data_IF_392245012954
#
_entry.id   IF_392245012954
#
_cell.length_a   1.000
_cell.length_b   1.000
_cell.length_c   1.000
_cell.angle_alpha   90.00
_cell.angle_beta   90.00
_cell.angle_gamma   90.00
#
_symmetry.space_group_name_H-M   'P 1'
#
loop_
_entity.id
_entity.type
_entity.pdbx_description
1 polymer ?
#
# COMPACT_ATOMS: atom_id res chain seq x y z
N UNK A 1 -15.72 15.19 -3.37
CA UNK A 1 -14.60 14.85 -3.83
C UNK A 1 -13.77 13.77 -3.00
N UNK A 2 -13.82 12.43 -2.74
CA UNK A 2 -13.07 11.48 -2.54
C UNK A 2 -11.98 10.90 -2.55
N UNK A 3 -11.14 10.75 -1.45
CA UNK A 3 -9.93 10.89 -0.59
C UNK A 3 -8.72 10.14 -2.00
N UNK A 4 -9.00 9.27 -2.58
CA UNK A 4 -8.28 8.86 -3.71
C UNK A 4 -9.24 8.96 -5.01
N UNK A 5 -8.02 8.99 -6.58
CA UNK A 5 -8.72 9.23 -7.43
C UNK A 5 -9.30 7.98 -8.21
N UNK A 6 -10.24 7.21 -7.35
CA UNK A 6 -10.81 6.05 -7.74
C UNK A 6 -11.95 6.17 -7.88
N UNK A 7 -12.29 5.42 -9.20
CA UNK A 7 -13.66 5.57 -9.57
C UNK A 7 -14.62 5.14 -8.86
N UNK A 8 -15.62 5.49 -8.40
CA UNK A 8 -16.75 5.73 -8.21
C UNK A 8 -17.55 5.18 -8.50
N UNK A 9 -17.83 5.38 -10.07
CA UNK A 9 -18.64 5.20 -10.95
C UNK A 9 -18.46 3.51 -11.15
N UNK A 10 -19.83 2.62 -11.20
CA UNK A 10 -19.84 1.03 -11.79
C UNK A 10 -18.45 0.75 -12.30
N UNK A 11 -18.37 1.53 -13.93
CA UNK A 11 -18.35 0.48 -14.85
C UNK A 11 -16.35 1.09 -14.83
N UNK A 12 -16.23 2.13 -14.51
CA UNK A 12 -14.78 2.91 -14.03
C UNK A 12 -14.18 1.85 -13.35
N UNK A 13 -14.89 1.64 -11.71
CA UNK A 13 -14.57 0.41 -10.84
C UNK A 13 -14.68 -0.71 -11.52
N UNK A 14 -15.22 -1.00 -12.76
CA UNK A 14 -15.11 -2.39 -13.24
C UNK A 14 -13.70 -2.57 -13.85
N UNK A 15 -13.39 -1.72 -15.16
CA UNK A 15 -12.11 -1.43 -15.63
C UNK A 15 -10.94 -1.54 -15.10
N UNK A 16 -11.09 -0.94 -13.45
CA UNK A 16 -9.82 -1.07 -12.97
C UNK A 16 -9.59 -2.00 -12.19
N UNK A 17 -10.81 -3.12 -11.61
CA UNK A 17 -10.53 -4.56 -11.15
C UNK A 17 -10.21 -5.31 -11.95
N UNK A 18 -10.62 -4.98 -13.81
CA UNK A 18 -10.28 -5.86 -14.81
C UNK A 18 -9.01 -5.11 -15.28
N UNK A 19 -8.10 -4.38 -14.93
CA UNK A 19 -6.63 -4.09 -14.97
C UNK A 19 -6.02 -4.26 -14.13
N UNK A 20 -6.33 -4.07 -12.41
CA UNK A 20 -5.91 -5.04 -11.24
C UNK A 20 -5.71 -6.61 -11.24
N UNK A 21 -6.89 -6.78 -12.22
CA UNK A 21 -6.38 -9.02 -11.96
C UNK A 21 -5.24 -9.04 -12.97
N UNK A 22 -4.91 -8.18 -14.09
CA UNK A 22 -4.43 -8.41 -15.27
C UNK A 22 -2.99 -7.87 -14.99
N UNK A 23 -2.55 -7.08 -14.56
CA UNK A 23 -1.42 -6.40 -13.96
C UNK A 23 -1.09 -6.44 -12.86
N UNK A 24 -1.43 -6.31 -11.38
CA UNK A 24 -0.92 -6.46 -10.20
C UNK A 24 -1.02 -8.35 -9.45
N UNK A 25 -2.42 -8.83 -10.03
CA UNK A 25 -2.47 -9.93 -9.48
C UNK A 25 -1.90 -11.08 -10.53
N UNK A 26 -2.18 -10.92 -11.52
CA UNK A 26 -2.00 -12.17 -12.67
C UNK A 26 -0.74 -11.36 -13.85
N UNK A 27 0.10 -12.26 -14.32
CA UNK A 27 0.88 -12.18 -15.78
C UNK A 27 -0.41 -11.81 -16.12
N UNK A 28 0.03 -11.04 -17.55
CA UNK A 28 -0.68 -10.78 -18.75
C UNK A 28 -1.03 -12.00 -19.99
N UNK A 29 0.23 -13.31 -19.47
CA UNK A 29 0.47 -14.32 -20.27
C UNK A 29 -0.69 -15.62 -19.57
N UNK A 30 -0.51 -15.09 -17.53
CA UNK A 30 -1.88 -16.00 -16.96
C UNK A 30 -3.07 -15.50 -17.47
N UNK A 31 -3.53 -14.49 -17.78
CA UNK A 31 -4.44 -13.41 -17.80
C UNK A 31 -5.37 -14.42 -19.19
N UNK A 32 -4.09 -14.62 -19.93
CA UNK A 32 -4.42 -14.71 -21.53
C UNK A 32 -4.90 -16.17 -21.55
N UNK A 33 -4.25 -17.02 -20.42
CA UNK A 33 -4.43 -18.41 -20.23
C UNK A 33 -5.73 -18.91 -19.61
N UNK A 34 -6.17 -18.03 -18.15
CA UNK A 34 -7.69 -18.05 -18.19
C UNK A 34 -8.47 -17.60 -19.16
N UNK A 35 -8.55 -16.54 -20.00
CA UNK A 35 -9.19 -16.51 -21.05
C UNK A 35 -9.86 -17.71 -22.02
N UNK A 36 -8.66 -18.18 -22.48
CA UNK A 36 -8.58 -19.71 -22.93
C UNK A 36 -9.64 -20.65 -22.49
N UNK A 37 -9.29 -20.74 -21.05
CA UNK A 37 -9.98 -21.89 -20.34
C UNK A 37 -11.39 -21.44 -20.05
N UNK A 38 -11.82 -20.51 -19.69
CA UNK A 38 -12.83 -19.72 -19.52
C UNK A 38 -13.90 -20.14 -20.98
N UNK A 39 -13.22 -19.68 -22.31
CA UNK A 39 -13.89 -19.87 -23.60
C UNK A 39 -13.96 -21.38 -23.62
N UNK A 40 -12.64 -22.20 -23.51
CA UNK A 40 -13.11 -23.70 -23.72
C UNK A 40 -14.41 -23.55 -22.76
N UNK A 41 -14.28 -23.57 -21.32
CA UNK A 41 -15.56 -24.10 -20.76
C UNK A 41 -16.72 -23.45 -21.09
N UNK A 42 -16.72 -22.54 -21.77
CA UNK A 42 -18.50 -22.11 -21.96
C UNK A 42 -18.51 -22.26 -23.55
N UNK A 43 -18.03 -22.77 -24.38
CA UNK A 43 -18.06 -23.21 -25.89
C UNK A 43 -18.26 -24.39 -26.13
N UNK A 44 -17.26 -25.77 -25.21
CA UNK A 44 -17.19 -26.56 -25.78
C UNK A 44 -17.95 -27.34 -24.28
N UNK A 45 -17.25 -26.74 -23.00
CA UNK A 45 -17.82 -28.06 -21.57
C UNK A 45 -19.65 -27.89 -21.19
N UNK A 46 -20.01 -26.23 -21.82
CA UNK A 46 -21.17 -26.50 -22.08
C UNK A 46 -21.89 -26.42 -20.13
N UNK A 47 -21.08 -26.41 -19.17
CA UNK A 47 -21.22 -26.62 -18.01
C UNK A 47 -21.84 -26.19 -17.12
N UNK A 48 -22.88 -25.58 -17.67
CA UNK A 48 -24.41 -24.17 -16.49
C UNK A 48 -23.88 -24.31 -15.16
N UNK A 49 -24.35 -25.84 -14.88
CA UNK A 49 -24.63 -25.91 -13.17
C UNK A 49 -22.90 -25.35 -12.75
N UNK A 50 -21.96 -25.57 -13.04
CA UNK A 50 -20.92 -25.66 -12.19
C UNK A 50 -19.95 -23.93 -12.41
N UNK A 51 -20.59 -23.15 -14.12
CA UNK A 51 -20.62 -22.00 -14.50
C UNK A 51 -21.47 -20.93 -13.15
N UNK A 52 -22.53 -21.52 -12.90
CA UNK A 52 -23.50 -20.71 -11.53
C UNK A 52 -22.95 -21.09 -10.31
N UNK A 53 -22.05 -21.83 -10.16
CA UNK A 53 -21.27 -22.34 -8.47
C UNK A 53 -20.31 -21.03 -8.77
N UNK A 54 -19.35 -21.04 -9.65
CA UNK A 54 -18.47 -19.80 -10.08
C UNK A 54 -18.78 -18.42 -9.97
N UNK A 55 -20.22 -18.49 -11.00
CA UNK A 55 -20.99 -17.28 -10.79
C UNK A 55 -21.35 -16.87 -9.29
N UNK A 56 -21.80 -17.30 -9.01
CA UNK A 56 -22.21 -17.30 -7.44
C UNK A 56 -21.01 -16.73 -6.37
N UNK A 57 -19.88 -17.37 -6.41
CA UNK A 57 -18.29 -16.85 -5.92
C UNK A 57 -18.48 -15.37 -6.28
N UNK A 58 -17.81 -15.54 -7.81
CA UNK A 58 -16.99 -14.10 -8.33
C UNK A 58 -18.01 -13.14 -8.23
N UNK A 59 -19.33 -13.42 -8.70
CA UNK A 59 -20.16 -11.98 -8.80
C UNK A 59 -20.62 -11.19 -7.74
N UNK A 60 -20.87 -11.43 -6.37
CA UNK A 60 -21.00 -10.93 -5.33
C UNK A 60 -19.96 -10.20 -5.23
N UNK A 61 -18.96 -11.02 -5.35
CA UNK A 61 -17.92 -10.53 -4.39
C UNK A 61 -17.17 -9.32 -5.11
N UNK A 62 -16.99 -9.15 -6.95
CA UNK A 62 -16.95 -8.69 -7.72
C UNK A 62 -17.87 -7.11 -7.14
N UNK A 63 -19.22 -7.24 -6.77
CA UNK A 63 -20.26 -6.35 -6.56
C UNK A 63 -19.88 -5.35 -5.40
N UNK A 64 -19.48 -6.24 -4.33
CA UNK A 64 -19.01 -5.74 -3.21
C UNK A 64 -17.92 -4.85 -3.78
N UNK A 65 -16.96 -5.23 -4.35
CA UNK A 65 -15.66 -4.77 -4.46
C UNK A 65 -15.78 -3.10 -5.68
N UNK A 66 -17.19 -3.24 -6.07
CA UNK A 66 -17.50 -2.29 -7.20
C UNK A 66 -18.05 -1.11 -6.42
N UNK A 67 -18.98 -1.23 -5.21
CA UNK A 67 -19.80 -0.87 -4.10
C UNK A 67 -18.56 -0.06 -3.18
N UNK A 68 -17.50 -0.70 -3.16
CA UNK A 68 -16.51 -0.41 -1.99
C UNK A 68 -15.94 1.15 -2.69
N UNK A 69 -15.80 2.14 -1.92
CA UNK A 69 -15.00 3.88 -2.63
C UNK A 69 -13.79 3.17 -2.34
N UNK A 70 -13.05 2.54 -1.52
CA UNK A 70 -11.30 2.59 -1.56
C UNK A 70 -11.13 1.21 -2.68
N UNK A 71 -10.39 1.13 -3.45
CA UNK A 71 -9.98 0.04 -4.70
C UNK A 71 -8.89 -0.12 -4.21
N UNK A 72 -8.40 -1.58 -3.84
CA UNK A 72 -7.43 -2.59 -3.79
C UNK A 72 -7.28 -3.43 -4.49
N UNK A 73 -6.39 -3.67 -5.16
CA UNK A 73 -6.09 -4.78 -5.80
C UNK A 73 -5.87 -6.03 -5.22
N UNK A 74 -5.68 -6.37 -3.95
CA UNK A 74 -5.37 -7.47 -2.85
C UNK A 74 -6.85 -7.94 -2.25
N UNK A 75 -8.13 -7.32 -2.86
CA UNK A 75 -9.06 -7.15 -2.42
C UNK A 75 -9.85 -8.46 -3.43
N UNK A 76 -9.31 -8.41 -4.33
CA UNK A 76 -9.28 -9.59 -5.70
C UNK A 76 -8.59 -11.19 -5.57
N UNK A 77 -8.02 -11.21 -4.45
CA UNK A 77 -7.17 -12.28 -4.11
C UNK A 77 -7.66 -13.65 -4.03
N UNK A 78 -8.72 -13.49 -3.15
CA UNK A 78 -9.90 -14.42 -2.92
C UNK A 78 -10.62 -14.91 -3.54
N UNK A 79 -10.72 -14.10 -5.59
CA UNK A 79 -11.50 -14.64 -6.21
C UNK A 79 -10.01 -15.83 -7.06
N UNK A 80 -8.89 -15.21 -7.13
CA UNK A 80 -7.86 -16.17 -8.01
C UNK A 80 -8.18 -17.83 -7.95
N UNK A 81 -8.47 -18.25 -6.67
CA UNK A 81 -8.43 -19.67 -6.80
C UNK A 81 -10.35 -20.29 -7.73
N UNK A 82 -10.82 -19.31 -7.63
CA UNK A 82 -11.91 -19.55 -8.64
C UNK A 82 -11.82 -19.41 -10.25
N UNK A 83 -10.88 -18.49 -10.74
CA UNK A 83 -10.28 -18.68 -11.83
C UNK A 83 -9.45 -19.43 -12.17
N UNK A 84 -8.60 -19.94 -11.52
CA UNK A 84 -7.87 -21.17 -11.51
C UNK A 84 -8.68 -22.33 -11.57
N UNK A 85 -9.77 -23.02 -10.72
CA UNK A 85 -10.37 -23.69 -11.25
C UNK A 85 -11.41 -23.60 -12.46
N UNK A 86 -11.72 -22.65 -12.97
CA UNK A 86 -12.49 -22.60 -13.94
C UNK A 86 -11.80 -22.58 -14.94
N UNK A 87 -10.28 -22.36 -14.82
CA UNK A 87 -9.25 -22.25 -15.87
C UNK A 87 -9.08 -23.75 -16.46
N UNK A 88 -9.01 -24.25 -15.40
CA UNK A 88 -8.49 -25.84 -15.11
C UNK A 88 -9.67 -26.82 -16.06
N UNK A 89 -10.99 -26.47 -15.28
CA UNK A 89 -12.04 -26.88 -15.92
C UNK A 89 -12.87 -26.62 -17.23
N UNK A 90 -12.06 -25.33 -18.01
CA UNK A 90 -12.09 -25.08 -19.40
C UNK A 90 -10.87 -26.27 -20.48
N UNK A 91 -9.95 -26.39 -19.48
CA UNK A 91 -8.81 -26.85 -20.18
C UNK A 91 -9.73 -28.50 -20.06
N UNK A 92 -9.81 -29.09 -19.21
CA UNK A 92 -10.05 -30.53 -19.29
C UNK A 92 -11.82 -31.03 -20.23
N UNK A 93 -12.29 -29.97 -20.93
CA UNK A 93 -12.91 -30.09 -21.76
C UNK A 93 -12.08 -30.43 -23.02
N UNK A 94 -10.74 -30.48 -23.40
CA UNK A 94 -10.09 -30.43 -24.41
C UNK A 94 -9.89 -32.16 -24.52
N UNK A 95 -10.82 -32.56 -26.08
CA UNK A 95 -10.69 -34.26 -26.09
C UNK A 95 -9.13 -34.63 -26.34
N UNK A 96 -8.53 -33.56 -26.86
CA UNK A 96 -6.88 -33.98 -27.48
C UNK A 96 -6.09 -34.12 -26.36
N UNK A 97 -5.68 -35.30 -26.06
CA UNK A 97 -4.66 -35.57 -24.33
C UNK A 97 -3.73 -34.77 -25.22
N UNK A 98 -2.87 -34.49 -26.15
CA UNK A 98 -1.66 -33.69 -25.62
C UNK A 98 -2.00 -32.41 -25.87
N UNK A 99 -2.82 -31.47 -26.84
CA UNK A 99 -3.09 -30.36 -26.65
C UNK A 99 -3.64 -29.94 -25.02
N UNK A 100 -4.20 -31.19 -24.59
CA UNK A 100 -4.75 -30.84 -23.06
C UNK A 100 -3.13 -30.83 -22.27
N UNK A 101 -2.29 -31.94 -22.49
CA UNK A 101 -1.27 -32.18 -21.28
C UNK A 101 -0.65 -30.55 -21.94
N UNK A 102 -0.18 -29.83 -23.02
CA UNK A 102 0.33 -29.07 -23.52
C UNK A 102 0.35 -27.85 -22.83
N UNK A 103 -1.16 -27.20 -22.73
CA UNK A 103 -2.32 -26.74 -22.22
C UNK A 103 -1.73 -26.33 -20.17
N UNK A 104 -2.00 -27.64 -19.94
CA UNK A 104 -1.58 -27.70 -18.01
C UNK A 104 0.07 -27.25 -18.05
N UNK A 105 1.12 -28.01 -18.78
CA UNK A 105 2.15 -27.66 -19.09
C UNK A 105 2.42 -25.89 -18.99
N UNK A 106 1.96 -25.33 -20.22
CA UNK A 106 2.07 -24.16 -19.65
C UNK A 106 1.42 -23.13 -18.57
N UNK A 107 0.18 -23.04 -18.21
CA UNK A 107 -0.07 -22.75 -16.79
C UNK A 107 1.04 -22.98 -16.26
N UNK A 108 1.52 -23.98 -15.64
CA UNK A 108 2.29 -24.99 -14.68
C UNK A 108 3.60 -23.79 -15.11
N UNK A 109 4.09 -23.54 -16.16
CA UNK A 109 5.31 -22.93 -16.76
C UNK A 109 4.94 -21.51 -16.08
N UNK A 110 3.96 -20.63 -16.94
CA UNK A 110 4.01 -19.85 -16.49
C UNK A 110 3.79 -19.17 -15.38
N UNK A 111 3.30 -19.97 -14.86
CA UNK A 111 2.72 -19.76 -12.97
C UNK A 111 4.16 -19.35 -12.27
N UNK A 112 4.66 -20.80 -12.72
CA UNK A 112 6.33 -20.96 -11.41
C UNK A 112 6.96 -19.61 -12.01
N UNK A 113 7.46 -19.49 -13.67
CA UNK A 113 7.92 -18.08 -13.58
C UNK A 113 7.57 -16.81 -13.18
N UNK A 114 6.04 -16.68 -13.24
CA UNK A 114 5.71 -15.52 -12.82
C UNK A 114 6.06 -15.48 -11.22
N UNK A 115 5.81 -16.79 -10.27
CA UNK A 115 6.01 -16.83 -8.81
C UNK A 115 7.44 -16.39 -8.75
N UNK A 116 8.52 -17.16 -9.46
CA UNK A 116 9.88 -16.39 -9.48
C UNK A 116 10.35 -14.86 -9.73
N UNK A 117 9.68 -14.70 -10.72
CA UNK A 117 9.77 -13.07 -10.83
C UNK A 117 8.96 -11.86 -10.04
N UNK A 118 7.89 -12.34 -9.42
CA UNK A 118 7.34 -11.59 -8.05
C UNK A 118 8.56 -11.96 -6.89
N UNK A 119 8.83 -12.79 -7.14
CA UNK A 119 9.30 -13.46 -5.42
C UNK A 119 11.12 -12.63 -5.07
N UNK A 120 11.16 -13.05 -5.94
CA UNK A 120 13.12 -13.43 -6.46
C UNK A 120 13.34 -12.83 -7.68
N UNK A 121 12.92 -12.35 -8.60
CA UNK A 121 13.12 -11.46 -9.60
C UNK A 121 14.09 -12.24 -10.53
N UNK A 122 14.26 -13.22 -10.44
CA UNK A 122 15.23 -14.21 -10.97
C UNK A 122 14.96 -14.16 -12.67
N UNK A 123 14.02 -14.01 -13.39
CA UNK A 123 14.07 -13.63 -14.73
C UNK A 123 13.22 -12.38 -15.06
N UNK A 124 13.74 -11.79 -15.25
CA UNK A 124 13.55 -9.88 -15.29
C UNK A 124 12.68 -9.59 -16.72
N UNK A 125 13.95 -10.56 -17.42
CA UNK A 125 13.59 -10.00 -18.88
C UNK A 125 13.17 -10.56 -20.15
N UNK A 126 12.62 -12.56 -19.08
CA UNK A 126 11.40 -13.25 -19.87
C UNK A 126 10.23 -12.74 -19.76
N UNK A 127 9.79 -11.64 -18.76
CA UNK A 127 8.54 -11.63 -18.10
C UNK A 127 8.72 -10.02 -18.36
N UNK A 128 8.85 -9.40 -19.04
CA UNK A 128 8.60 -7.78 -19.42
C UNK A 128 6.82 -7.76 -19.18
N UNK A 129 7.14 -7.64 -17.52
CA UNK A 129 5.96 -6.86 -16.73
C UNK A 129 5.66 -5.51 -16.66
N UNK A 130 7.00 -4.85 -17.48
CA UNK A 130 6.34 -3.88 -17.01
C UNK A 130 5.24 -2.82 -16.98
N UNK A 131 4.25 -2.73 -16.15
CA UNK A 131 3.34 -2.49 -15.68
C UNK A 131 3.41 -1.41 -14.32
N UNK A 132 2.88 -0.54 -14.26
CA UNK A 132 3.52 0.39 -12.90
C UNK A 132 3.12 -0.18 -11.70
N UNK A 133 2.64 -1.51 -12.07
CA UNK A 133 1.69 -2.52 -10.72
C UNK A 133 2.66 -3.16 -10.10
N UNK A 134 3.45 -3.79 -10.51
CA UNK A 134 4.58 -4.75 -10.29
C UNK A 134 5.75 -4.35 -9.34
N UNK A 135 5.30 -4.01 -8.44
CA UNK A 135 6.92 -3.52 -7.20
C UNK A 135 7.46 -4.59 -6.89
N UNK A 136 8.70 -4.74 -7.67
CA UNK A 136 9.98 -5.32 -8.21
C UNK A 136 10.39 -4.27 -7.36
N UNK A 137 10.16 -3.28 -6.52
CA UNK A 137 11.38 -2.73 -5.59
C UNK A 137 11.94 -3.47 -4.80
N UNK A 138 13.55 -3.44 -5.32
CA UNK A 138 14.22 -4.04 -4.16
C UNK A 138 14.10 -3.04 -2.90
N UNK A 139 14.33 -3.99 -1.74
CA UNK A 139 14.16 -3.49 -0.19
C UNK A 139 15.06 -2.28 -0.43
N UNK A 140 14.06 -0.61 0.32
CA UNK A 140 15.26 0.32 0.20
C UNK A 140 15.98 0.74 1.19
N UNK A 141 17.63 0.29 0.37
CA UNK A 141 18.94 0.58 1.35
C UNK A 141 18.65 2.07 1.75
N UNK A 142 17.85 3.57 1.71
CA UNK A 142 17.70 4.24 1.88
C UNK A 142 17.56 4.51 3.68
N UNK A 143 18.48 5.36 4.08
CA UNK A 143 18.58 5.48 5.01
C UNK A 143 17.45 6.96 5.59
N UNK A 144 16.01 6.38 6.06
CA UNK A 144 15.43 7.62 6.07
C UNK A 144 15.68 7.83 7.81
N UNK A 145 16.63 7.90 8.59
CA UNK A 145 16.81 8.69 9.71
C UNK A 145 15.83 7.86 10.81
N UNK A 146 15.15 6.95 10.99
CA UNK A 146 14.07 6.43 12.08
C UNK A 146 15.15 5.88 13.06
N UNK A 147 15.88 5.55 12.90
CA UNK A 147 15.89 4.61 13.91
C UNK A 147 17.70 6.28 15.03
N UNK A 148 18.29 6.80 14.15
CA UNK A 148 18.71 8.20 14.40
C UNK A 148 17.75 8.77 15.19
N UNK A 149 16.81 9.31 14.61
CA UNK A 149 15.19 9.95 15.33
C UNK A 149 15.27 9.37 16.61
N UNK A 150 14.89 8.16 16.35
CA UNK A 150 14.66 7.35 18.22
C UNK A 150 15.55 7.15 18.78
N UNK A 151 17.11 6.79 18.70
CA UNK A 151 18.21 6.67 19.27
C UNK A 151 18.29 8.27 19.78
N UNK A 152 17.90 9.19 19.23
CA UNK A 152 18.46 10.69 20.06
C UNK A 152 17.22 10.78 21.08
N UNK A 153 15.89 10.54 20.68
CA UNK A 153 14.95 10.80 21.72
C UNK A 153 14.80 9.95 22.74
N UNK A 154 15.59 8.65 22.37
CA UNK A 154 15.16 7.81 23.83
C UNK A 154 16.95 8.29 24.87
N UNK A 155 18.10 8.70 24.24
CA UNK A 155 18.98 9.53 24.97
C UNK A 155 18.35 10.63 25.33
N UNK A 156 17.52 11.38 24.81
CA UNK A 156 17.16 13.08 25.36
C UNK A 156 16.11 12.59 26.67
N UNK A 157 15.39 11.07 26.63
CA UNK A 157 14.46 11.20 27.08
C UNK A 157 13.98 9.69 27.31
N UNK A 158 14.65 9.13 28.08
CA UNK A 158 14.97 7.98 28.97
C UNK A 158 13.86 7.29 29.44
N UNK A 159 13.24 6.62 29.25
CA UNK A 159 12.10 5.65 29.68
C UNK A 159 10.78 6.54 30.12
N UNK A 160 10.89 7.41 29.21
CA UNK A 160 9.44 8.17 28.95
C UNK A 160 8.43 7.64 28.25
N UNK A 161 7.15 8.10 28.63
CA UNK A 161 6.42 7.73 27.87
C UNK A 161 5.71 8.93 26.59
N UNK A 162 6.23 9.24 25.69
CA UNK A 162 5.99 9.94 24.83
C UNK A 162 4.67 10.10 24.01
N UNK A 163 4.13 10.89 23.15
CA UNK A 163 2.82 10.50 22.11
C UNK A 163 4.04 11.84 21.20
N UNK A 164 4.05 11.14 20.06
CA UNK A 164 4.74 11.51 18.65
C UNK A 164 3.82 11.78 18.30
N UNK A 165 3.37 12.92 17.62
CA UNK A 165 2.36 13.60 16.49
C UNK A 165 3.73 13.72 14.96
N UNK A 166 3.23 12.56 13.71
CA UNK A 166 3.83 12.84 12.87
C UNK A 166 2.78 13.52 11.76
N UNK A 167 3.48 14.14 10.88
CA UNK A 167 3.18 14.81 9.74
C UNK A 167 3.46 14.11 8.61
N UNK A 168 3.37 12.89 7.95
CA UNK A 168 4.10 12.34 6.99
C UNK A 168 3.42 13.06 5.23
N UNK A 169 4.74 13.26 4.31
CA UNK A 169 4.63 13.91 3.45
C UNK A 169 4.89 12.65 2.18
N UNK A 170 5.64 11.58 2.85
CA UNK A 170 6.39 10.52 1.52
C UNK A 170 5.88 8.79 2.25
N UNK A 171 5.62 8.47 1.31
CA UNK A 171 5.53 7.06 1.32
C UNK A 171 6.57 6.31 2.32
N UNK A 172 7.63 6.48 1.94
CA UNK A 172 9.06 6.57 2.90
C UNK A 172 8.93 7.01 4.07
N UNK A 173 8.09 7.65 4.52
CA UNK A 173 8.33 8.51 5.60
C UNK A 173 6.93 8.11 5.82
N UNK A 174 6.51 7.33 6.80
CA UNK A 174 5.12 6.97 7.36
C UNK A 174 5.21 6.76 8.60
N UNK A 175 4.16 7.14 9.95
CA UNK A 175 3.83 6.29 11.45
C UNK A 175 4.33 5.12 11.42
N UNK A 176 3.77 4.08 10.81
CA UNK A 176 3.92 3.17 10.92
C UNK A 176 5.23 2.23 10.85
N UNK A 177 6.40 3.03 9.92
CA UNK A 177 7.87 2.60 10.05
C UNK A 177 8.37 2.82 10.97
N UNK A 178 8.08 4.04 11.75
CA UNK A 178 8.31 4.60 13.10
C UNK A 178 7.89 3.58 14.35
N UNK A 179 6.67 3.37 14.13
CA UNK A 179 6.07 2.35 15.22
C UNK A 179 7.06 1.28 15.30
N UNK A 180 7.20 0.79 14.22
CA UNK A 180 7.89 -0.69 14.10
C UNK A 180 9.21 -0.31 14.42
N UNK A 181 9.92 0.39 14.39
CA UNK A 181 11.70 0.58 15.06
C UNK A 181 11.06 0.53 16.63
N UNK A 182 9.67 1.60 16.84
CA UNK A 182 9.75 2.04 18.40
C UNK A 182 9.34 0.47 19.15
N UNK A 183 8.59 -0.58 18.65
CA UNK A 183 8.76 -1.74 18.87
C UNK A 183 9.69 -2.25 18.95
N UNK A 184 10.51 -2.82 17.92
CA UNK A 184 11.89 -3.10 17.86
C UNK A 184 13.11 -2.50 19.30
N UNK A 185 12.90 -1.67 19.31
CA UNK A 185 13.79 -0.73 20.50
C UNK A 185 13.09 -1.13 21.59
N UNK A 186 12.18 -1.22 21.63
CA UNK A 186 11.13 -1.89 22.89
C UNK A 186 10.64 -0.16 24.33
N UNK A 187 10.47 0.84 23.07
CA UNK A 187 10.84 1.99 23.53
C UNK A 187 9.23 2.80 24.10
N UNK A 188 9.02 3.23 25.07
CA UNK A 188 7.89 3.40 25.80
C UNK A 188 6.98 4.88 24.89
N UNK A 189 6.89 4.67 23.43
CA UNK A 189 6.58 5.89 22.52
C UNK A 189 5.15 5.44 22.30
N UNK A 190 4.46 6.52 21.88
CA UNK A 190 3.46 6.08 21.48
C UNK A 190 3.12 7.74 20.08
N UNK A 191 2.83 7.13 18.93
CA UNK A 191 3.00 7.56 17.43
C UNK A 191 1.76 7.84 16.92
N UNK A 192 0.67 8.97 16.81
CA UNK A 192 -0.07 9.10 15.78
C UNK A 192 0.28 10.07 14.53
N UNK A 193 -0.77 9.30 13.30
CA UNK A 193 -0.32 10.27 12.30
C UNK A 193 -1.75 11.52 12.34
N UNK A 194 -1.47 12.84 11.30
CA UNK A 194 -1.22 13.64 11.90
C UNK A 194 -1.85 14.09 10.34
N UNK A 195 -3.46 13.77 10.03
CA UNK A 195 -4.06 14.64 8.68
C UNK A 195 -4.40 13.29 8.31
N UNK A 196 -4.46 12.87 8.61
CA UNK A 196 -5.42 11.47 8.00
C UNK A 196 -6.86 11.14 7.78
N UNK A 197 -7.43 12.15 9.27
CA UNK A 197 -8.27 12.40 9.64
C UNK A 197 -8.75 14.03 9.11
N UNK A 198 -9.67 14.52 9.67
CA UNK A 198 -10.04 16.34 10.13
C UNK A 198 -9.14 15.99 11.64
N UNK A 199 -8.53 17.55 11.69
CA UNK A 199 -7.77 17.54 12.73
C UNK A 199 -7.85 18.99 12.55
N UNK A 200 -8.24 19.79 13.58
CA UNK A 200 -7.76 20.84 14.19
C UNK A 200 -6.04 21.07 14.36
N UNK A 201 -5.53 22.20 13.65
CA UNK A 201 -4.16 22.75 14.52
C UNK A 201 -3.95 22.76 15.75
N UNK A 202 -4.98 23.26 16.60
CA UNK A 202 -4.59 23.72 18.16
C UNK A 202 -4.90 22.13 18.53
N UNK A 203 -5.47 20.49 18.04
CA UNK A 203 -5.02 19.62 18.36
C UNK A 203 -3.29 18.96 18.56
N UNK A 204 -2.57 19.84 17.81
CA UNK A 204 -1.21 18.85 17.83
C UNK A 204 -0.69 19.60 19.04
N UNK A 205 -1.44 20.62 20.13
CA UNK A 205 -0.88 20.94 21.36
C UNK A 205 -0.89 19.46 22.52
N UNK A 206 -1.48 18.52 22.08
CA UNK A 206 -1.42 16.93 22.89
C UNK A 206 -0.36 16.57 22.43
N UNK A 207 1.10 16.68 21.64
CA UNK A 207 2.05 15.93 21.47
C UNK A 207 3.33 16.38 22.58
N UNK A 208 4.24 15.74 22.89
CA UNK A 208 4.78 15.97 23.08
C UNK A 208 6.24 16.15 22.19
N UNK A 209 6.37 15.35 21.00
CA UNK A 209 7.02 15.46 19.81
C UNK A 209 6.24 15.83 18.58
N UNK A 210 6.41 16.91 17.79
CA UNK A 210 5.85 16.92 16.33
C UNK A 210 7.15 16.66 15.44
N UNK A 211 6.81 15.60 14.33
CA UNK A 211 7.73 15.28 13.31
C UNK A 211 6.82 16.15 11.49
N UNK A 212 7.96 16.23 10.99
CA UNK A 212 7.50 17.17 9.67
C UNK A 212 8.92 16.71 9.11
N UNK A 213 8.10 16.79 7.41
CA UNK A 213 9.24 17.28 6.64
C UNK A 213 9.46 18.60 5.83
N UNK A 214 10.25 19.09 5.44
CA UNK A 214 10.48 19.82 4.80
C UNK A 214 11.92 20.16 3.37
N UNK A 215 11.54 20.98 2.46
CA UNK A 215 10.49 21.34 1.47
C UNK A 215 9.42 20.14 1.28
N UNK A 216 7.98 20.66 1.46
CA UNK A 216 6.91 19.63 1.29
C UNK A 216 7.08 18.70 -0.14
N UNK A 217 7.15 17.54 -0.43
CA UNK A 217 7.07 17.11 -1.75
C UNK A 217 5.94 16.64 -1.90
N UNK A 218 5.31 17.10 -1.90
CA UNK A 218 3.38 16.91 -2.16
C UNK A 218 3.67 15.85 -3.23
N UNK A 219 3.78 14.45 -2.93
CA UNK A 219 2.83 13.48 -3.57
C UNK A 219 1.50 13.67 -4.17
N UNK A 220 1.27 13.35 -5.40
CA UNK A 220 -0.43 12.91 -5.84
C UNK A 220 -1.27 12.32 -5.01
N UNK A 221 -0.41 11.87 -3.86
CA UNK A 221 -1.41 11.24 -2.76
C UNK A 221 -1.75 11.33 -1.33
N UNK A 222 -1.02 12.82 -1.16
CA UNK A 222 -1.37 13.10 0.16
C UNK A 222 -2.44 14.00 0.33
N UNK A 223 -3.78 12.92 1.43
CA UNK A 223 -4.84 13.18 2.32
C UNK A 223 -5.22 14.59 1.96
N UNK A 224 -6.26 15.02 1.78
CA UNK A 224 -6.68 16.26 1.65
C UNK A 224 -6.72 17.35 2.54
N UNK A 225 -7.20 16.53 4.42
CA UNK A 225 -6.60 17.38 5.53
C UNK A 225 -5.34 17.44 5.44
N UNK A 226 -4.45 15.99 5.30
CA UNK A 226 -2.85 16.62 5.09
C UNK A 226 -2.38 18.53 4.56
N UNK A 227 -2.86 18.23 3.73
CA UNK A 227 -2.54 19.47 2.48
C UNK A 227 -2.80 20.38 3.19
N UNK A 228 -4.41 20.75 3.42
CA UNK A 228 -4.78 21.79 4.51
C UNK A 228 -4.26 21.85 5.71
N UNK A 229 -3.38 21.17 6.34
CA UNK A 229 -3.06 21.01 7.90
C UNK A 229 -1.49 22.01 7.64
N UNK A 230 -0.85 21.63 6.34
CA UNK A 230 0.31 21.98 5.94
C UNK A 230 0.19 23.46 5.83
N UNK A 231 -0.27 24.01 4.75
CA UNK A 231 -1.23 25.09 4.46
C UNK A 231 -1.26 26.01 5.83
N UNK A 232 -2.14 25.08 7.15
CA UNK A 232 -1.92 26.06 8.27
C UNK A 232 -0.88 26.22 8.95
N UNK A 233 -0.14 24.88 8.94
CA UNK A 233 1.29 24.72 9.26
C UNK A 233 2.49 26.06 9.41
N UNK A 234 2.25 26.09 7.47
CA UNK A 234 2.99 27.17 6.98
C UNK A 234 2.75 28.91 7.02
N UNK A 235 1.48 28.71 7.21
CA UNK A 235 0.99 30.02 7.67
C UNK A 235 1.21 30.84 8.95
N UNK A 236 1.08 29.61 10.67
CA UNK A 236 0.77 29.70 11.26
C UNK A 236 1.88 29.91 12.02
N UNK A 237 2.87 29.23 11.42
CA UNK A 237 4.13 28.49 12.27
C UNK A 237 3.88 27.50 13.53
N UNK A 238 4.08 26.78 13.49
CA UNK A 238 4.60 25.47 14.72
C UNK A 238 4.93 26.54 15.96
N UNK A 239 5.56 27.56 15.86
CA UNK A 239 6.10 28.15 17.10
C UNK A 239 4.93 28.73 17.81
N UNK A 240 3.93 29.09 17.32
CA UNK A 240 2.55 29.20 17.90
C UNK A 240 1.75 28.55 18.77
N UNK A 241 1.95 27.08 18.50
CA UNK A 241 1.46 26.59 19.57
C UNK A 241 2.68 25.99 20.79
N UNK A 242 3.68 26.93 20.80
CA UNK A 242 4.30 26.42 21.82
C UNK A 242 5.60 25.37 21.79
N UNK A 243 5.97 25.12 20.28
CA UNK A 243 6.80 23.95 19.88
C UNK A 243 8.00 24.78 19.99
N UNK A 244 9.09 24.06 19.93
CA UNK A 244 10.41 24.54 19.37
C UNK A 244 11.23 23.41 18.89
N UNK A 245 12.05 23.59 17.85
CA UNK A 245 13.06 22.76 16.84
C UNK A 245 13.91 22.39 18.42
N UNK A 246 13.96 21.14 17.39
CA UNK A 246 14.83 20.20 18.68
C UNK A 246 16.39 19.61 17.91
N UNK A 247 15.66 19.21 16.73
CA UNK A 247 16.70 18.63 15.45
C UNK A 247 16.52 18.49 14.57
N UNK A 248 17.42 18.68 13.01
CA UNK A 248 17.09 18.46 12.01
C UNK A 248 18.15 17.34 11.41
N UNK A 249 17.59 16.41 10.47
CA UNK A 249 18.18 15.37 9.56
C UNK A 249 17.82 15.76 7.86
N UNK A 250 18.97 15.46 7.02
CA UNK A 250 19.03 15.57 5.92
C UNK A 250 18.18 13.80 5.53
N UNK A 251 17.22 13.92 4.69
CA UNK A 251 16.83 12.86 4.08
C UNK A 251 17.12 12.59 2.73
N UNK A 252 17.22 11.32 2.47
CA UNK A 252 17.75 10.55 0.64
C UNK A 252 16.99 11.27 0.00
N UNK A 253 15.75 12.37 -0.22
CA UNK A 253 15.27 13.03 -1.18
C UNK A 253 15.82 14.31 -1.05
N UNK A 254 17.14 14.68 -0.25
CA UNK A 254 17.36 16.18 -0.45
C UNK A 254 16.57 16.66 0.42
N UNK A 255 15.20 16.40 0.98
CA UNK A 255 13.93 17.65 1.92
C UNK A 255 15.03 16.96 3.44
N UNK A 256 14.49 17.66 4.33
CA UNK A 256 14.75 17.40 6.22
C UNK A 256 13.42 17.41 6.73
N UNK A 257 13.81 16.38 7.39
CA UNK A 257 13.15 15.76 8.60
C UNK A 257 13.67 16.95 10.07
N UNK A 258 12.25 17.26 10.59
CA UNK A 258 12.12 18.25 11.78
C UNK A 258 11.67 17.78 12.38
N UNK A 259 12.42 18.11 13.57
CA UNK A 259 11.64 17.64 15.39
C UNK A 259 11.27 18.86 16.14
N UNK A 260 10.33 18.34 16.31
CA UNK A 260 9.79 19.77 17.50
C UNK A 260 9.34 19.17 18.64
N UNK A 261 10.20 20.14 19.73
CA UNK A 261 9.56 19.76 20.81
C UNK A 261 8.39 20.86 21.61
N UNK A 262 7.68 20.29 22.48
CA UNK A 262 6.97 21.06 23.36
C UNK A 262 7.54 22.02 24.20
N UNK A 263 7.41 23.00 24.38
CA UNK A 263 8.22 24.12 25.32
C UNK A 263 8.01 23.77 26.54
N UNK A 264 6.65 23.47 27.37
CA UNK A 264 6.78 23.02 28.80
C UNK A 264 6.80 21.69 29.01
N UNK A 265 7.03 21.07 28.09
CA UNK A 265 8.20 19.42 28.37
C UNK A 265 9.57 19.87 29.22
N UNK A 266 10.42 20.94 28.86
CA UNK A 266 11.45 21.36 29.11
C UNK A 266 11.45 22.12 31.14
N UNK A 267 10.40 22.14 31.25
CA UNK A 267 9.59 22.65 33.15
C UNK A 267 9.58 21.68 33.49
N UNK A 268 8.67 21.06 33.26
CA UNK A 268 8.35 19.51 34.05
C UNK A 268 9.17 18.37 34.68
N UNK A 269 10.70 18.53 33.98
CA UNK A 269 11.61 17.43 34.03
C UNK A 269 13.21 18.23 34.23
N UNK A 270 13.00 19.26 35.21
CA UNK A 270 14.65 20.14 36.20
C UNK A 270 14.22 19.71 37.04
N UNK A 271 13.10 18.86 37.80
CA UNK A 271 13.23 18.50 39.30
C UNK A 271 13.11 17.03 39.54
#
# INVERSE_FOLDING_TARGET
>A
MTMERDPIQFFPSLLWYAEALRFPLMSPNLFNLFFVGLSLFLIIGRKWRELLIFACWIVPAFFILIVTPNKDGRYLMPILPALSLLTVAGIDTVRIKIIRNALYFLVIAVGYIQFNNLSFNIFPDLIKEKGPYYYNHVPLQQDWKNKEVLSFLSERFPNTNLLIGILADHKYFSPAQLQLNIYLFRLPYSIEAVGDSPVSFEDIKRYDIFITKYPQISAEWVAVHREKFYKELSKKGIETLGFSKLTEYVLPDDSTLILYQKSDAKEKRRF
#
